data_IF_728490422088
#
_entry.id   IF_728490422088
#
_cell.length_a   1.000
_cell.length_b   1.000
_cell.length_c   1.000
_cell.angle_alpha   90.00
_cell.angle_beta   90.00
_cell.angle_gamma   90.00
#
_symmetry.space_group_name_H-M   'P 1'
#
loop_
_entity.id
_entity.type
_entity.pdbx_description
1 polymer ?
#
# COMPACT_ATOMS: atom_id res chain seq x y z
N UNK A 1 -3.52 28.96 25.33
CA UNK A 1 -4.47 28.48 24.25
C UNK A 1 -3.55 28.58 22.94
N UNK A 2 -2.49 28.06 22.33
CA UNK A 2 -2.38 28.14 21.14
C UNK A 2 -2.63 26.92 20.56
N UNK A 3 -3.82 27.31 19.75
CA UNK A 3 -4.11 26.04 18.87
C UNK A 3 -3.29 26.34 17.15
N UNK A 4 -2.16 25.32 17.13
CA UNK A 4 -1.21 24.74 16.04
C UNK A 4 -1.91 24.20 15.57
N UNK A 5 -3.32 24.10 14.93
CA UNK A 5 -3.74 23.26 13.67
C UNK A 5 -2.34 23.23 12.41
N UNK A 6 -2.23 21.95 12.54
CA UNK A 6 -0.82 21.50 11.87
C UNK A 6 -1.67 21.27 10.13
N UNK A 7 -1.30 21.87 9.62
CA UNK A 7 -1.60 22.03 7.68
C UNK A 7 -1.69 20.96 7.56
N UNK A 8 -3.01 20.87 6.48
CA UNK A 8 -3.35 19.12 6.33
C UNK A 8 -2.31 18.60 5.08
N UNK A 9 -1.72 19.82 4.13
CA UNK A 9 -0.62 19.30 3.29
C UNK A 9 0.51 18.34 3.34
N UNK A 10 0.82 18.30 5.03
CA UNK A 10 2.22 17.51 5.02
C UNK A 10 1.34 15.62 5.37
N UNK A 11 0.47 15.36 5.38
CA UNK A 11 -0.30 13.99 5.01
C UNK A 11 0.18 13.36 3.86
N UNK A 12 0.05 14.18 2.61
CA UNK A 12 0.06 13.56 1.48
C UNK A 12 1.62 14.25 0.22
N UNK A 13 2.57 14.68 0.88
CA UNK A 13 3.93 15.14 0.57
C UNK A 13 4.31 14.49 0.06
N UNK A 14 3.86 15.01 -1.33
CA UNK A 14 4.78 14.28 -2.89
C UNK A 14 6.25 14.89 -2.42
N UNK A 15 7.15 14.31 -1.91
CA UNK A 15 8.59 15.71 -1.66
C UNK A 15 8.83 14.60 -3.47
N UNK A 16 9.10 16.07 -3.98
CA UNK A 16 10.07 15.37 -4.90
C UNK A 16 11.55 14.65 -4.89
N UNK A 17 11.62 13.81 -5.63
CA UNK A 17 12.96 13.39 -5.94
C UNK A 17 13.65 13.91 -6.04
N UNK A 18 14.71 14.62 -5.38
CA UNK A 18 16.28 14.95 -4.57
C UNK A 18 16.78 14.01 -3.60
N UNK A 19 17.57 13.01 -4.22
CA UNK A 19 18.96 12.36 -4.29
C UNK A 19 19.70 11.36 -4.99
N UNK A 20 20.32 11.97 -5.43
CA UNK A 20 21.65 10.74 -6.58
C UNK A 20 22.80 10.63 -5.13
N UNK A 21 22.70 9.09 -4.97
CA UNK A 21 23.76 8.18 -5.66
C UNK A 21 23.97 6.76 -5.19
N UNK A 22 23.81 5.96 -6.38
CA UNK A 22 24.20 4.61 -5.81
C UNK A 22 23.65 3.64 -6.02
N UNK A 23 23.97 2.96 -7.48
CA UNK A 23 23.44 1.83 -8.25
C UNK A 23 22.99 0.54 -8.25
N UNK A 24 23.18 0.35 -6.85
CA UNK A 24 23.27 -1.38 -6.35
C UNK A 24 21.82 -1.76 -5.14
N UNK A 25 21.62 -0.79 -4.39
CA UNK A 25 21.28 -1.09 -3.39
C UNK A 25 19.64 -0.54 -3.20
N UNK A 26 19.45 0.08 -4.29
CA UNK A 26 17.91 1.19 -4.48
C UNK A 26 17.03 0.06 -4.62
N UNK A 27 17.41 -0.90 -5.29
CA UNK A 27 16.32 -2.18 -5.67
C UNK A 27 15.76 -2.61 -4.86
N UNK A 28 16.75 -2.52 -3.77
CA UNK A 28 15.75 -3.57 -2.20
C UNK A 28 14.97 -2.77 -1.42
N UNK A 29 14.90 -1.89 -1.61
CA UNK A 29 13.80 -1.15 -0.64
C UNK A 29 12.92 -0.29 -1.39
N UNK A 30 11.81 -0.62 -2.00
CA UNK A 30 10.52 -0.50 -2.69
C UNK A 30 9.59 0.60 -1.29
N UNK A 31 9.42 0.16 -0.21
CA UNK A 31 8.80 0.41 0.98
C UNK A 31 8.85 1.82 1.97
N UNK A 32 10.44 1.66 1.48
CA UNK A 32 10.88 2.56 3.15
C UNK A 32 9.69 3.79 3.53
N UNK A 33 9.71 4.60 2.84
CA UNK A 33 9.18 5.77 2.70
C UNK A 33 7.63 5.36 3.55
N UNK A 34 6.59 4.78 2.49
CA UNK A 34 5.06 4.29 2.65
C UNK A 34 5.38 3.44 4.12
N UNK A 35 6.65 2.33 4.27
CA UNK A 35 6.01 2.02 5.41
C UNK A 35 6.45 3.01 6.97
N UNK A 36 7.37 3.68 7.02
CA UNK A 36 7.33 4.91 7.91
C UNK A 36 6.24 5.56 8.11
N UNK A 37 5.53 6.52 7.45
CA UNK A 37 4.49 6.98 7.21
C UNK A 37 3.16 5.78 8.00
N UNK A 38 3.09 4.75 7.35
CA UNK A 38 1.92 3.63 7.78
C UNK A 38 2.45 3.60 9.55
N UNK A 39 3.98 3.20 9.54
CA UNK A 39 4.31 2.54 11.62
C UNK A 39 3.36 4.38 12.04
N UNK A 40 3.78 5.49 11.37
CA UNK A 40 2.96 6.54 12.63
C UNK A 40 1.56 6.56 12.26
N UNK A 41 0.37 6.07 11.16
CA UNK A 41 -0.34 6.21 11.28
C UNK A 41 -1.17 4.63 12.03
N UNK A 42 -0.53 3.63 12.61
CA UNK A 42 -0.75 2.92 13.52
C UNK A 42 -0.95 3.11 14.63
N UNK A 43 0.31 4.53 14.94
CA UNK A 43 0.49 4.80 16.44
C UNK A 43 1.86 4.63 16.62
N UNK A 44 2.66 4.52 16.04
CA UNK A 44 4.49 4.48 16.41
C UNK A 44 4.86 5.59 16.28
N UNK A 45 5.91 6.20 16.63
CA UNK A 45 6.82 7.27 16.69
C UNK A 45 6.90 7.71 15.81
N UNK A 46 7.12 8.99 15.20
CA UNK A 46 7.30 9.93 13.76
C UNK A 46 8.22 9.49 12.87
N UNK A 47 9.36 9.27 13.86
CA UNK A 47 10.32 8.86 13.41
C UNK A 47 11.05 7.28 14.21
N UNK A 48 10.78 6.15 13.33
CA UNK A 48 11.05 4.82 13.70
C UNK A 48 13.04 4.59 13.73
N UNK A 49 12.97 3.36 13.99
CA UNK A 49 14.60 3.11 13.93
C UNK A 49 14.13 2.86 12.11
N UNK A 50 15.32 3.04 11.69
CA UNK A 50 16.15 2.46 10.19
C UNK A 50 15.57 1.11 10.43
N UNK A 51 16.16 -0.18 11.18
CA UNK A 51 16.37 -1.31 11.14
C UNK A 51 14.68 -1.74 11.50
N UNK A 52 14.17 -0.92 12.51
CA UNK A 52 12.40 -1.61 12.14
C UNK A 52 11.84 -1.27 11.07
N UNK A 53 11.84 -0.25 9.88
CA UNK A 53 10.99 0.02 8.90
C UNK A 53 11.55 -1.22 7.52
N UNK A 54 12.96 -1.40 7.94
CA UNK A 54 13.38 -2.83 6.98
C UNK A 54 12.91 -3.74 7.48
N UNK A 55 12.93 -3.83 8.39
CA UNK A 55 12.48 -5.44 8.84
C UNK A 55 10.81 -5.39 8.63
N UNK A 56 10.27 -4.42 9.11
CA UNK A 56 9.19 -4.42 8.85
C UNK A 56 8.17 -4.54 6.68
N UNK A 57 9.06 -3.77 6.57
CA UNK A 57 9.53 -4.13 4.99
C UNK A 57 9.46 -5.51 4.34
N UNK A 58 10.56 -6.30 4.77
CA UNK A 58 10.99 -7.44 4.57
C UNK A 58 10.00 -8.11 4.54
N UNK A 59 9.34 -8.32 6.28
CA UNK A 59 7.85 -8.78 6.65
C UNK A 59 6.80 -8.77 5.53
N UNK A 60 6.77 -7.60 4.95
CA UNK A 60 5.13 -7.17 4.01
C UNK A 60 5.74 -7.45 2.94
N UNK A 61 7.20 -7.90 2.08
CA UNK A 61 7.43 -8.42 0.83
C UNK A 61 7.23 -10.21 0.83
N UNK A 62 7.83 -10.54 1.90
CA UNK A 62 7.63 -12.27 2.00
C UNK A 62 6.20 -12.31 2.17
N UNK A 63 4.81 -11.41 2.88
CA UNK A 63 3.14 -11.95 2.75
C UNK A 63 3.14 -11.75 1.62
N UNK A 64 3.60 -11.27 0.54
CA UNK A 64 2.87 -10.84 -0.58
C UNK A 64 3.35 -11.87 -1.28
N UNK A 65 4.83 -12.12 -1.24
CA UNK A 65 5.13 -13.50 -1.65
C UNK A 65 4.17 -14.76 -1.90
N UNK A 66 4.20 -14.77 -0.34
CA UNK A 66 3.18 -16.00 0.40
C UNK A 66 1.53 -15.87 0.34
N UNK A 67 1.37 -14.74 -0.46
CA UNK A 67 -0.23 -14.77 -0.78
C UNK A 67 0.00 -14.93 -2.47
N UNK A 68 1.18 -14.26 -3.38
CA UNK A 68 1.03 -14.97 -4.51
C UNK A 68 1.41 -16.32 -4.80
N UNK A 69 1.97 -16.79 -4.07
CA UNK A 69 1.80 -18.25 -4.16
C UNK A 69 0.79 -18.85 -4.01
N UNK A 70 0.62 -18.63 -2.93
CA UNK A 70 -0.66 -19.55 -2.23
C UNK A 70 -2.45 -19.37 -3.01
N UNK A 71 -2.23 -17.77 -3.88
CA UNK A 71 -3.53 -17.72 -5.34
C UNK A 71 -2.45 -18.69 -6.24
N UNK A 72 -1.64 -18.48 -6.87
CA UNK A 72 -1.19 -19.67 -8.16
C UNK A 72 -1.65 -20.97 -7.93
N UNK A 73 -2.37 -21.49 -6.64
CA UNK A 73 -1.96 -22.99 -6.40
C UNK A 73 -3.16 -23.13 -6.46
N UNK A 74 -4.42 -22.07 -6.19
CA UNK A 74 -6.36 -22.01 -6.04
C UNK A 74 -6.36 -21.58 -7.53
N UNK A 75 -5.75 -20.51 -8.07
CA UNK A 75 -6.19 -19.88 -9.56
C UNK A 75 -5.97 -20.84 -10.51
N UNK A 76 -5.87 -20.13 -12.22
CA UNK A 76 -5.51 -20.83 -12.97
C UNK A 76 -3.96 -20.67 -13.11
N UNK A 77 -3.33 -21.71 -13.78
CA UNK A 77 -1.86 -21.54 -13.76
C UNK A 77 -1.68 -20.43 -14.73
N UNK A 78 -1.16 -19.82 -14.30
CA UNK A 78 0.25 -18.96 -15.30
C UNK A 78 -0.93 -17.38 -15.06
N UNK A 79 -1.78 -17.06 -14.39
CA UNK A 79 -2.76 -15.81 -14.27
C UNK A 79 -3.67 -15.71 -12.99
N UNK A 80 -3.00 -14.92 -11.86
CA UNK A 80 -3.76 -14.56 -10.93
C UNK A 80 -4.57 -13.55 -11.32
N UNK A 81 -5.91 -14.07 -10.82
CA UNK A 81 -7.01 -13.03 -10.44
C UNK A 81 -7.42 -11.97 -9.24
N UNK A 82 -8.09 -10.92 -8.99
CA UNK A 82 -8.52 -10.10 -8.11
C UNK A 82 -9.47 -11.08 -7.13
N UNK A 83 -10.17 -11.81 -7.69
CA UNK A 83 -10.72 -13.23 -7.21
C UNK A 83 -9.96 -14.03 -6.17
N UNK A 84 -8.61 -14.53 -6.36
CA UNK A 84 -7.86 -15.60 -6.15
C UNK A 84 -7.08 -15.28 -5.24
N UNK A 85 -6.84 -13.60 -5.15
CA UNK A 85 -6.39 -12.59 -3.64
C UNK A 85 -7.68 -12.80 -2.99
N UNK A 86 -9.37 -12.29 -3.14
CA UNK A 86 -10.12 -12.36 -2.38
C UNK A 86 -10.67 -13.41 -1.71
N UNK A 87 -10.72 -14.38 -1.99
CA UNK A 87 -10.85 -15.80 -1.60
C UNK A 87 -10.05 -16.39 -0.70
N UNK A 88 -8.97 -16.16 -0.80
CA UNK A 88 -7.78 -16.16 0.38
C UNK A 88 -7.72 -15.25 1.09
N UNK A 89 -8.20 -14.17 1.77
CA UNK A 89 -8.43 -13.30 2.76
C UNK A 89 -10.28 -13.38 3.10
N UNK A 90 -10.90 -14.00 2.87
CA UNK A 90 -12.36 -14.50 3.14
C UNK A 90 -12.18 -15.10 4.53
N UNK A 91 -11.27 -15.75 5.61
CA UNK A 91 -11.28 -16.17 6.40
C UNK A 91 -11.24 -15.24 7.82
N UNK A 92 -10.75 -13.76 7.25
CA UNK A 92 -10.58 -12.84 8.19
C UNK A 92 -12.17 -11.80 7.85
N UNK A 93 -13.01 -12.13 8.18
CA UNK A 93 -14.10 -11.08 8.06
C UNK A 93 -13.73 -9.90 7.97
N UNK A 94 -12.86 -9.09 8.92
CA UNK A 94 -12.21 -7.37 8.89
C UNK A 94 -11.86 -7.45 7.45
N UNK A 95 -10.78 -8.14 7.19
CA UNK A 95 -9.57 -7.94 6.18
C UNK A 95 -10.76 -8.14 4.72
N UNK A 96 -11.93 -8.79 4.77
CA UNK A 96 -12.41 -8.93 3.59
C UNK A 96 -13.45 -8.08 3.01
N UNK A 97 -14.06 -7.54 4.30
CA UNK A 97 -15.01 -6.87 4.63
C UNK A 97 -14.34 -5.28 3.89
N UNK A 98 -13.02 -4.19 4.02
CA UNK A 98 -12.51 -3.71 3.97
C UNK A 98 -12.15 -3.81 2.80
N UNK A 99 -11.26 -5.29 2.03
CA UNK A 99 -11.05 -5.66 0.50
C UNK A 99 -12.31 -5.35 -0.41
N UNK A 100 -13.56 -5.98 -0.05
CA UNK A 100 -14.24 -5.32 -1.05
C UNK A 100 -14.96 -3.62 -1.10
N UNK A 101 -14.81 -3.28 -0.16
CA UNK A 101 -15.39 -1.70 0.33
C UNK A 101 -14.07 -0.90 -0.37
N UNK A 102 -13.23 -1.11 -0.64
CA UNK A 102 -11.89 -0.75 -1.77
C UNK A 102 -11.86 -1.20 -2.97
N UNK A 103 -12.23 -1.81 -3.25
CA UNK A 103 -12.77 -2.43 -4.57
C UNK A 103 -13.81 -1.58 -5.16
N UNK A 104 -14.82 -1.61 -4.66
CA UNK A 104 -16.19 -1.09 -4.95
C UNK A 104 -15.79 0.66 -5.31
N UNK A 105 -14.76 1.18 -4.25
CA UNK A 105 -14.72 2.59 -4.51
C UNK A 105 -13.71 2.31 -5.23
N UNK A 106 -12.88 1.77 -5.64
CA UNK A 106 -11.71 1.93 -6.70
C UNK A 106 -12.70 1.70 -8.05
N UNK A 107 -13.71 1.13 -8.27
CA UNK A 107 -14.79 1.10 -9.45
C UNK A 107 -15.46 2.47 -9.42
N UNK A 108 -16.30 2.94 -8.43
CA UNK A 108 -16.85 4.53 -8.34
C UNK A 108 -15.39 5.35 -9.11
N UNK A 109 -14.24 5.25 -8.65
CA UNK A 109 -13.54 6.08 -9.30
C UNK A 109 -13.05 6.20 -10.71
N UNK A 110 -13.13 5.27 -10.71
CA UNK A 110 -12.33 4.77 -12.26
C UNK A 110 -13.51 5.20 -13.24
N UNK A 111 -15.16 4.81 -12.68
CA UNK A 111 -16.41 4.69 -13.62
C UNK A 111 -16.28 6.85 -13.63
N UNK A 112 -16.09 7.47 -12.46
CA UNK A 112 -16.11 9.11 -12.62
C UNK A 112 -14.99 9.38 -13.39
N UNK A 113 -13.51 9.24 -13.25
CA UNK A 113 -12.67 9.35 -14.29
C UNK A 113 -12.99 9.26 -15.81
N UNK A 114 -13.80 8.33 -16.33
CA UNK A 114 -14.38 8.09 -16.98
C UNK A 114 -15.00 9.04 -18.21
N UNK A 115 -16.00 9.65 -17.11
CA UNK A 115 -17.25 10.54 -17.48
C UNK A 115 -16.46 12.07 -17.74
N UNK A 116 -15.32 12.58 -17.07
CA UNK A 116 -14.80 13.59 -17.75
C UNK A 116 -14.32 13.90 -18.86
N UNK A 117 -13.39 12.28 -19.02
CA UNK A 117 -12.56 11.64 -20.22
C UNK A 117 -13.46 12.16 -21.30
N UNK A 118 -14.80 11.84 -21.32
CA UNK A 118 -15.88 11.76 -22.88
C UNK A 118 -16.20 12.90 -22.78
N UNK A 119 -15.84 14.49 -22.04
CA UNK A 119 -16.50 15.63 -21.94
C UNK A 119 -15.99 16.26 -23.05
N UNK A 120 -14.65 16.03 -23.65
CA UNK A 120 -14.18 16.55 -24.93
C UNK A 120 -13.99 15.99 -26.19
#
# INVERSE_FOLDING_TARGET
MANSELPSSDIFGVDGDQDASGSGDKKKHLFLKDIRAMLYGFGDVENPLPETVAMVEEIAVQYILDMTRRSMEIGRVGKITVEDIAYLVRSDPRKFSRAKELLLLSEELNKAKKAFDNDF
#
